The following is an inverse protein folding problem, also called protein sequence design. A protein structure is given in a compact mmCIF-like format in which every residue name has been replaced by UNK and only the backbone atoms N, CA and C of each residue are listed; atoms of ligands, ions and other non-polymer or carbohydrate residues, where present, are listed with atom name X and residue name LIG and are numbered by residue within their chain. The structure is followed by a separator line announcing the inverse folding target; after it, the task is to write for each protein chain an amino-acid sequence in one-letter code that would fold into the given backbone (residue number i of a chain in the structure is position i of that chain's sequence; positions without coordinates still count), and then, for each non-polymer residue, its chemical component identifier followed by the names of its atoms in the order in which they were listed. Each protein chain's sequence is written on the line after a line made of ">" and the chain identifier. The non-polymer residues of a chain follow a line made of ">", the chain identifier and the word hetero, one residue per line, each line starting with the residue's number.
data_IF_319289947218
#
_entry.id   IF_319289947218
#
_cell.length_a   1.000
_cell.length_b   1.000
_cell.length_c   1.000
_cell.angle_alpha   90.00
_cell.angle_beta   90.00
_cell.angle_gamma   90.00
#
_symmetry.space_group_name_H-M   'P 1'
#
loop_
_entity.id
_entity.type
_entity.pdbx_description
1 polymer ?
#
# COMPACT_ATOMS: atom_id res chain seq x y z
N UNK A 1 -9.83 7.89 -2.20
CA UNK A 1 -8.31 8.04 -1.29
C UNK A 1 -7.35 7.50 -1.63
N UNK A 2 -6.28 9.06 -1.23
CA UNK A 2 -4.94 8.98 -1.92
C UNK A 2 -4.46 7.55 -2.18
N UNK A 3 -4.05 6.93 -0.43
CA UNK A 3 -3.59 5.53 -0.56
C UNK A 3 -4.04 4.59 -1.32
N UNK A 4 -5.74 4.60 -1.49
CA UNK A 4 -5.87 3.30 -2.06
C UNK A 4 -5.37 3.49 -3.42
N UNK A 5 -6.02 4.84 -4.03
CA UNK A 5 -5.42 4.95 -5.94
C UNK A 5 -3.58 4.52 -5.81
N UNK A 6 -2.61 5.18 -4.89
CA UNK A 6 -1.42 4.70 -5.14
C UNK A 6 -0.95 3.61 -4.41
N UNK A 7 -2.08 2.84 -3.73
CA UNK A 7 -1.64 1.10 -4.12
C UNK A 7 -1.72 0.56 -4.85
N UNK A 8 -3.04 1.00 -5.80
CA UNK A 8 -3.50 0.36 -6.97
C UNK A 8 -2.85 0.24 -8.04
N UNK A 9 -2.11 1.43 -7.67
CA UNK A 9 -1.48 1.90 -9.30
C UNK A 9 0.24 1.53 -9.12
N UNK A 10 0.57 1.10 -7.64
CA UNK A 10 1.86 0.33 -7.72
C UNK A 10 1.35 -1.45 -8.29
N UNK A 11 0.35 -1.66 -7.59
CA UNK A 11 0.34 -3.30 -8.10
C UNK A 11 0.05 -3.48 -9.44
N UNK A 12 -0.55 -2.32 -10.43
CA UNK A 12 -0.75 -2.10 -12.02
C UNK A 12 0.30 -2.15 -12.43
N UNK A 13 1.08 -1.82 -11.69
CA UNK A 13 2.43 -1.01 -12.45
C UNK A 13 3.76 -2.19 -12.38
N UNK A 14 3.57 -2.83 -10.74
CA UNK A 14 4.24 -3.75 -11.10
C UNK A 14 4.03 -5.10 -11.33
N UNK A 15 2.17 -5.68 -11.82
CA UNK A 15 1.71 -6.74 -11.82
C UNK A 15 1.80 -7.47 -10.84
N UNK A 16 1.23 -6.89 -9.51
CA UNK A 16 1.22 -7.34 -8.24
C UNK A 16 -0.12 -8.14 -7.92
N UNK A 17 -0.50 -9.39 -7.33
CA UNK A 17 -1.51 -9.23 -6.62
C UNK A 17 -1.28 -8.63 -5.28
N UNK A 18 -2.42 -9.31 -4.14
CA UNK A 18 -2.58 -8.47 -3.35
C UNK A 18 -1.75 -9.78 -2.71
N UNK A 19 -1.47 -10.74 -2.81
CA UNK A 19 -0.54 -11.96 -1.87
C UNK A 19 0.48 -11.24 -1.96
N UNK A 20 1.09 -11.23 -3.11
CA UNK A 20 2.52 -10.44 -3.49
C UNK A 20 2.31 -9.64 -2.75
N UNK A 21 2.05 -8.04 -2.88
CA UNK A 21 2.17 -6.90 -2.08
C UNK A 21 2.08 -7.49 -0.50
N UNK A 22 1.50 -8.08 -0.32
CA UNK A 22 1.40 -8.40 1.32
C UNK A 22 2.63 -9.27 1.36
N UNK A 23 3.38 -10.07 0.69
CA UNK A 23 4.45 -10.74 1.03
C UNK A 23 5.82 -10.06 0.90
N UNK A 24 5.54 -8.73 -0.29
CA UNK A 24 6.48 -7.97 0.03
C UNK A 24 6.76 -7.22 1.03
N UNK A 25 5.45 -6.69 2.10
CA UNK A 25 5.47 -5.94 3.21
C UNK A 25 5.44 -6.62 4.36
N UNK A 26 5.39 -7.97 4.05
CA UNK A 26 5.66 -8.93 5.40
C UNK A 26 4.34 -9.08 6.37
N UNK A 27 3.11 -8.34 5.71
CA UNK A 27 1.45 -8.49 6.51
C UNK A 27 0.86 -9.94 5.75
N UNK A 28 -0.62 -9.69 6.04
CA UNK A 28 -1.17 -10.40 5.76
C UNK A 28 -2.11 -10.06 4.43
N UNK A 29 -2.60 -10.50 3.63
CA UNK A 29 -3.47 -10.67 2.48
C UNK A 29 -4.47 -9.74 2.94
N UNK A 30 -5.19 -10.03 4.22
CA UNK A 30 -6.59 -10.03 4.77
C UNK A 30 -6.24 -8.42 4.99
N UNK A 31 -4.95 -7.79 5.11
CA UNK A 31 -4.72 -6.51 5.33
C UNK A 31 -4.53 -5.27 4.88
N UNK A 32 -3.72 -6.21 3.25
CA UNK A 32 -3.83 -5.40 2.15
C UNK A 32 -5.32 -5.27 1.81
N UNK A 33 -5.83 -6.15 1.82
CA UNK A 33 -7.52 -6.12 1.15
C UNK A 33 -8.26 -4.98 1.84
N UNK A 34 -7.97 -4.94 3.45
CA UNK A 34 -9.04 -4.10 4.18
C UNK A 34 -8.09 -2.41 4.03
N UNK A 35 -6.86 -2.37 3.19
CA UNK A 35 -6.54 -1.18 2.33
C UNK A 35 -7.45 -0.56 1.60
N UNK A 36 -7.28 -2.06 0.37
CA UNK A 36 -7.90 -1.21 -0.73
C UNK A 36 -9.62 -0.91 -0.20
N UNK A 37 -10.43 -1.40 0.15
CA UNK A 37 -11.71 -1.31 0.76
C UNK A 37 -11.93 -0.34 1.16
N UNK A 38 -10.74 0.69 2.26
CA UNK A 38 -11.47 1.84 2.25
C UNK A 38 -11.17 1.66 4.16
N UNK A 39 -11.14 0.09 4.83
CA UNK A 39 -11.21 -0.07 6.05
C UNK A 39 -10.18 0.06 6.96
N UNK A 40 -9.10 0.10 6.75
CA UNK A 40 -8.06 0.57 7.31
C UNK A 40 -7.29 1.04 6.87
N UNK A 41 -6.38 2.19 7.46
CA UNK A 41 -5.24 2.71 6.54
C UNK A 41 -4.03 1.79 7.10
N UNK A 42 -2.38 2.16 6.19
CA UNK A 42 -1.59 1.28 6.34
C UNK A 42 -0.87 2.18 7.66
N UNK A 43 -0.23 1.03 8.33
CA UNK A 43 0.11 1.60 9.38
C UNK A 43 1.72 2.22 9.12
N UNK A 44 2.27 2.82 10.22
CA UNK A 44 4.07 3.38 9.88
C UNK A 44 4.66 2.42 9.37
N UNK A 45 4.84 1.60 9.96
CA UNK A 45 5.67 -0.03 9.18
C UNK A 45 5.39 -0.37 8.44
N UNK A 46 4.13 -0.13 7.74
CA UNK A 46 3.66 -0.20 6.01
C UNK A 46 4.08 0.85 5.47
N UNK A 47 4.20 1.82 6.12
CA UNK A 47 4.13 3.14 4.98
C UNK A 47 5.59 3.10 4.46
N UNK A 48 6.47 3.12 5.71
CA UNK A 48 7.94 3.02 5.78
C UNK A 48 8.30 2.03 4.42
N UNK A 49 7.85 0.64 4.46
CA UNK A 49 8.40 -0.52 3.40
C UNK A 49 7.57 0.72 2.27
N UNK A 50 6.62 1.23 1.78
CA UNK A 50 6.53 1.10 0.97
C UNK A 50 7.31 2.06 0.00
N UNK A 51 7.60 3.32 1.18
CA UNK A 51 8.52 4.30 0.58
C UNK A 51 9.80 3.17 0.02
N UNK A 52 10.37 2.71 0.81
CA UNK A 52 11.55 2.11 1.12
C UNK A 52 11.83 0.82 -0.63
N UNK A 53 10.74 0.06 -0.79
CA UNK A 53 10.20 -0.63 -1.35
C UNK A 53 9.98 -0.49 -2.85
N UNK A 54 9.58 0.69 -3.23
CA UNK A 54 8.24 1.48 -4.20
C UNK A 54 8.50 2.93 -4.30
N UNK A 55 9.49 3.46 -3.57
CA UNK A 55 10.16 4.71 -3.25
C UNK A 55 8.60 5.66 -3.70
N UNK A 56 7.69 5.23 -2.90
CA UNK A 56 6.62 6.40 -3.07
C UNK A 56 6.53 6.78 -1.92
N UNK A 57 5.91 8.92 -1.91
CA UNK A 57 6.17 9.40 -1.06
C UNK A 57 4.89 9.44 0.41
N UNK A 58 5.46 9.27 1.41
CA UNK A 58 4.75 8.72 2.59
C UNK A 58 3.67 10.00 2.26
N UNK A 59 3.72 11.25 1.84
CA UNK A 59 2.24 12.12 2.08
C UNK A 59 1.56 11.69 1.01
N UNK A 60 1.80 11.01 -0.17
CA UNK A 60 0.46 10.22 -0.85
C UNK A 60 0.14 9.39 -0.28
N UNK A 61 0.69 8.80 0.64
CA UNK A 61 -0.25 7.93 1.28
C UNK A 61 -1.29 8.13 1.90
N UNK A 62 -0.93 9.63 2.62
CA UNK A 62 -1.55 9.82 3.60
C UNK A 62 -2.81 11.09 3.26
N UNK A 63 -2.35 11.30 2.03
CA UNK A 63 -3.62 12.20 1.27
C UNK A 63 -3.33 13.85 1.89
N UNK A 64 -2.33 13.85 2.50
CA UNK A 64 -2.65 15.19 3.32
C UNK A 64 -2.42 16.39 2.56
N UNK A 65 -2.28 16.20 1.19
CA UNK A 65 -1.88 17.62 0.76
C UNK A 65 -3.75 18.26 -0.04
#
# INVERSE_FOLDING_TARGET
>A
MVYIDVIQQIMQERNLTQQKLADILGVNQTTVSQWLLGKKKPGYDSILLLYEKFNIEPNWLFGLE
#
